data_IF_204942394182
#
_entry.id   IF_204942394182
#
_cell.length_a   1.000
_cell.length_b   1.000
_cell.length_c   1.000
_cell.angle_alpha   90.00
_cell.angle_beta   90.00
_cell.angle_gamma   90.00
#
_symmetry.space_group_name_H-M   'P 1'
#
loop_
_entity.id
_entity.type
_entity.pdbx_description
1 polymer ?
#
# COMPACT_ATOMS: atom_id res chain seq x y z
N UNK A 1 15.50 -18.07 14.30
CA UNK A 1 17.02 -17.48 14.17
C UNK A 1 17.44 -16.79 13.07
N UNK A 2 16.37 -16.81 12.19
CA UNK A 2 16.00 -15.70 10.69
C UNK A 2 15.56 -14.70 10.82
N UNK A 3 14.87 -14.33 11.77
CA UNK A 3 14.21 -13.13 12.61
C UNK A 3 15.43 -12.01 12.14
N UNK A 4 16.78 -12.06 13.02
CA UNK A 4 17.43 -10.78 12.89
C UNK A 4 18.15 -10.49 11.63
N UNK A 5 18.03 -11.17 11.23
CA UNK A 5 18.68 -11.39 9.42
C UNK A 5 17.70 -9.54 8.73
N UNK A 6 16.24 -9.47 9.00
CA UNK A 6 15.24 -8.40 8.75
C UNK A 6 15.12 -7.37 9.65
N UNK A 7 15.39 -7.66 11.45
CA UNK A 7 14.69 -6.84 12.16
C UNK A 7 16.17 -6.83 12.99
N UNK A 8 16.40 -5.45 13.90
CA UNK A 8 17.46 -5.31 15.11
C UNK A 8 16.53 -5.67 16.01
N UNK A 9 17.58 -6.52 16.90
CA UNK A 9 17.32 -6.66 18.03
C UNK A 9 17.38 -5.74 19.44
N UNK A 10 18.10 -4.58 18.85
CA UNK A 10 17.98 -3.25 19.90
C UNK A 10 17.27 -2.25 19.06
N UNK A 11 17.10 -1.22 20.08
CA UNK A 11 16.09 0.08 19.54
C UNK A 11 14.90 -0.01 18.42
N UNK A 12 14.43 -1.07 18.72
CA UNK A 12 13.12 -1.34 17.90
C UNK A 12 12.10 -1.79 18.94
N UNK A 13 10.55 -1.10 19.05
CA UNK A 13 9.69 -1.92 19.41
C UNK A 13 8.61 -2.32 18.41
N UNK A 14 7.69 -3.09 19.38
CA UNK A 14 6.86 -3.86 17.80
C UNK A 14 5.85 -2.71 19.02
N UNK A 15 5.23 -1.77 17.63
CA UNK A 15 4.38 -0.76 17.90
C UNK A 15 2.37 -1.33 17.89
N UNK A 16 2.66 -2.05 16.78
CA UNK A 16 1.26 -2.43 16.23
C UNK A 16 1.55 -4.24 15.05
N UNK A 17 0.33 -4.93 15.31
CA UNK A 17 0.05 -6.08 14.60
C UNK A 17 -1.41 -5.40 14.25
N UNK A 18 -1.33 -5.80 12.34
CA UNK A 18 -2.87 -5.96 12.12
C UNK A 18 -3.57 -4.63 12.49
N UNK A 19 -3.00 -3.65 12.70
CA UNK A 19 -3.53 -2.55 12.93
C UNK A 19 -4.39 -1.81 12.62
N UNK A 20 -5.72 -1.14 13.29
CA UNK A 20 -6.80 -0.74 12.40
C UNK A 20 -6.77 1.12 12.09
N UNK A 21 -7.08 0.53 10.94
CA UNK A 21 -6.71 2.45 10.27
C UNK A 21 -8.40 2.56 10.19
N UNK A 22 -8.74 3.72 10.51
CA UNK A 22 -10.23 4.30 10.37
C UNK A 22 -10.06 5.63 10.64
N UNK A 23 -10.12 6.53 9.38
CA UNK A 23 -10.24 7.37 9.30
C UNK A 23 -11.49 8.59 8.83
N UNK A 24 -11.93 9.04 9.42
CA UNK A 24 -13.32 9.67 9.04
C UNK A 24 -13.07 10.83 7.85
N UNK A 25 -13.91 10.68 6.75
CA UNK A 25 -13.65 11.70 5.33
C UNK A 25 -14.88 12.35 5.43
N UNK A 26 -14.81 13.29 4.18
CA UNK A 26 -15.95 14.26 4.19
C UNK A 26 -17.54 13.13 3.64
N UNK A 27 -18.75 13.77 3.79
CA UNK A 27 -19.67 13.14 2.93
C UNK A 27 -20.00 11.92 3.47
N UNK A 28 -19.95 11.59 5.45
CA UNK A 28 -19.75 10.41 5.60
C UNK A 28 -19.46 8.74 5.34
N UNK A 29 -18.17 9.67 4.15
CA UNK A 29 -17.39 8.26 4.30
C UNK A 29 -16.18 8.09 5.24
N UNK A 30 -15.58 6.47 5.14
CA UNK A 30 -14.61 6.42 6.01
C UNK A 30 -13.39 5.60 5.11
N UNK A 31 -12.68 5.98 5.35
CA UNK A 31 -11.17 5.33 5.11
C UNK A 31 -11.06 4.57 6.08
N UNK A 32 -10.83 2.93 5.42
CA UNK A 32 -10.69 1.76 6.76
C UNK A 32 -9.32 0.94 5.93
N UNK A 33 -8.33 0.43 6.85
CA UNK A 33 -7.36 -0.27 6.11
C UNK A 33 -6.90 -0.93 7.59
N UNK A 34 -5.74 -2.06 7.66
CA UNK A 34 -5.30 -2.68 8.10
C UNK A 34 -3.71 -2.58 8.00
N UNK A 35 -2.92 -2.01 8.87
CA UNK A 35 -1.28 -2.23 8.49
C UNK A 35 -0.90 -3.45 9.43
N UNK A 36 -0.45 -4.07 8.39
CA UNK A 36 0.40 -5.85 9.09
C UNK A 36 1.01 -5.36 10.01
N UNK A 37 2.11 -4.15 10.23
CA UNK A 37 2.98 -4.40 11.19
C UNK A 37 3.26 -3.20 11.53
N UNK A 38 3.56 -2.24 12.18
CA UNK A 38 4.57 -1.40 12.84
C UNK A 38 5.48 -1.54 13.83
N UNK A 39 5.96 -1.50 13.64
CA UNK A 39 7.59 -0.60 14.05
C UNK A 39 8.34 0.71 15.06
N UNK A 40 7.88 0.77 16.20
CA UNK A 40 8.81 2.18 16.36
C UNK A 40 10.59 1.81 17.09
N UNK A 41 11.18 2.93 16.10
CA UNK A 41 12.64 2.96 16.30
C UNK A 41 12.49 4.24 17.56
N UNK A 42 13.14 3.47 18.88
CA UNK A 42 13.27 4.05 19.61
C UNK A 42 14.47 5.39 19.76
N UNK A 43 15.40 4.51 18.63
CA UNK A 43 16.47 5.65 18.70
C UNK A 43 16.76 6.90 17.79
N UNK A 44 15.59 6.75 16.83
CA UNK A 44 15.69 7.87 15.89
C UNK A 44 13.99 8.48 16.04
N UNK A 45 13.35 8.02 17.11
CA UNK A 45 12.03 8.27 17.33
C UNK A 45 11.37 8.60 16.14
N UNK A 46 10.90 7.02 15.43
CA UNK A 46 10.23 7.23 14.33
C UNK A 46 9.82 5.83 13.88
N UNK A 47 8.43 6.12 13.39
CA UNK A 47 7.54 4.85 13.28
C UNK A 47 7.68 4.40 11.80
N UNK A 48 7.80 3.28 12.00
CA UNK A 48 8.26 2.32 10.41
C UNK A 48 6.55 1.11 10.42
N UNK A 49 5.79 1.60 8.98
CA UNK A 49 4.80 0.87 8.69
C UNK A 49 5.42 0.39 7.22
N UNK A 50 5.36 -1.27 7.89
CA UNK A 50 5.64 -2.43 6.91
C UNK A 50 4.12 -2.86 6.22
N UNK A 51 4.04 -3.45 4.77
CA UNK A 51 2.94 -4.04 4.56
C UNK A 51 3.64 -5.37 3.74
N UNK A 52 3.45 -6.55 4.41
CA UNK A 52 3.60 -7.81 3.74
C UNK A 52 3.36 -8.42 3.22
N UNK A 53 3.71 -8.22 1.61
CA UNK A 53 3.36 -9.24 0.86
C UNK A 53 3.65 -10.13 -0.17
N UNK A 54 3.08 -11.46 -0.70
CA UNK A 54 3.75 -11.83 -1.41
C UNK A 54 4.05 -12.02 -2.94
N UNK A 55 4.92 -12.50 -2.99
CA UNK A 55 5.04 -12.84 -4.52
C UNK A 55 6.22 -14.21 -5.37
N UNK A 56 5.96 -14.49 -6.14
CA UNK A 56 6.43 -15.96 -6.68
C UNK A 56 7.45 -15.75 -6.64
N UNK A 57 8.75 -15.00 -6.96
CA UNK A 57 10.03 -14.45 -7.47
C UNK A 57 10.31 -13.33 -6.70
N UNK A 58 9.93 -12.28 -6.32
CA UNK A 58 9.30 -10.94 -5.68
C UNK A 58 8.78 -9.84 -6.84
N UNK A 59 9.07 -8.56 -6.35
CA UNK A 59 8.67 -7.35 -7.50
C UNK A 59 10.11 -7.19 -8.33
N UNK A 60 9.13 -7.11 -9.28
CA UNK A 60 10.31 -6.31 -10.79
C UNK A 60 10.30 -4.96 -10.37
N UNK A 61 11.01 -4.47 -11.43
CA UNK A 61 10.75 -2.95 -12.13
C UNK A 61 9.32 -2.28 -12.46
N UNK A 62 8.67 -3.12 -12.96
CA UNK A 62 7.34 -2.90 -13.17
C UNK A 62 6.64 -2.76 -12.26
N UNK A 63 6.31 -4.06 -11.58
CA UNK A 63 5.64 -3.94 -10.25
C UNK A 63 6.00 -2.95 -8.83
N UNK A 64 6.81 -2.93 -9.45
CA UNK A 64 7.43 -1.41 -8.39
C UNK A 64 7.74 -0.30 -8.59
N UNK A 65 7.14 0.13 -9.80
CA UNK A 65 6.71 1.47 -10.43
C UNK A 65 4.85 1.27 -10.61
N UNK A 66 4.33 0.21 -10.11
CA UNK A 66 3.05 0.34 -10.87
C UNK A 66 2.03 1.32 -9.46
N UNK A 67 1.34 1.77 -10.00
CA UNK A 67 0.50 2.78 -8.95
C UNK A 67 -0.13 1.84 -7.79
N UNK A 68 -0.81 0.75 -8.13
CA UNK A 68 -1.34 -0.19 -7.87
C UNK A 68 -1.01 -0.58 -6.62
N UNK A 69 -0.06 -0.90 -6.95
CA UNK A 69 0.94 -1.60 -5.63
C UNK A 69 1.44 -0.74 -4.76
N UNK A 70 1.88 0.33 -5.08
CA UNK A 70 2.34 1.73 -4.21
C UNK A 70 1.39 2.34 -3.08
N UNK A 71 0.47 2.79 -3.86
CA UNK A 71 -0.20 3.88 -3.42
C UNK A 71 -1.05 3.63 -2.23
N UNK A 72 -1.51 2.10 -2.00
CA UNK A 72 -2.07 1.58 -0.50
C UNK A 72 -0.78 2.07 0.34
N UNK A 73 0.29 1.80 0.60
CA UNK A 73 1.05 2.14 1.69
C UNK A 73 1.46 3.61 1.53
N UNK A 74 1.62 4.53 0.74
CA UNK A 74 1.17 6.04 0.99
C UNK A 74 -0.02 6.30 1.76
N UNK A 75 -1.25 6.15 1.27
CA UNK A 75 -2.34 6.19 1.85
C UNK A 75 -2.26 5.88 3.59
N UNK A 76 -1.71 4.97 3.59
CA UNK A 76 -1.41 4.18 4.69
C UNK A 76 -0.66 5.22 6.13
N UNK A 77 0.37 5.57 5.30
CA UNK A 77 1.31 6.40 5.53
C UNK A 77 0.60 7.95 6.29
N UNK A 78 -0.40 8.17 5.19
CA UNK A 78 -1.17 9.75 5.28
C UNK A 78 -2.01 10.00 6.16
N UNK A 79 -2.91 8.80 6.02
CA UNK A 79 -4.01 8.11 7.33
C UNK A 79 -3.75 7.96 8.85
N UNK A 80 -1.93 7.53 8.75
CA UNK A 80 -1.67 6.74 10.34
C UNK A 80 -1.26 8.12 10.82
N UNK A 81 -0.50 9.41 10.20
CA UNK A 81 -0.06 10.19 10.43
C UNK A 81 -1.85 11.21 10.70
N UNK A 82 -2.63 11.40 10.25
CA UNK A 82 -4.29 12.04 11.03
C UNK A 82 -4.70 11.55 11.75
N UNK A 83 -4.61 10.16 11.88
CA UNK A 83 -5.44 9.41 12.95
C UNK A 83 -4.70 9.39 13.64
N UNK A 84 -3.41 9.04 14.52
CA UNK A 84 -2.49 9.22 15.26
C UNK A 84 -1.60 10.45 15.64
N UNK A 85 -1.85 11.27 15.45
CA UNK A 85 -1.56 12.42 15.15
C UNK A 85 0.27 12.29 15.22
N UNK A 86 0.77 11.81 14.47
CA UNK A 86 2.03 11.59 14.45
C UNK A 86 3.04 12.22 13.54
N UNK A 87 4.15 13.53 13.06
CA UNK A 87 4.52 13.88 12.11
C UNK A 87 4.66 12.88 10.89
N UNK A 88 4.24 13.78 9.89
CA UNK A 88 4.70 12.32 8.60
C UNK A 88 5.96 12.21 8.09
N UNK A 89 7.04 13.15 8.17
CA UNK A 89 8.42 12.89 8.22
C UNK A 89 9.52 12.40 9.56
N UNK A 90 8.63 11.80 10.04
CA UNK A 90 8.99 10.73 11.12
C UNK A 90 8.35 9.30 10.53
N UNK A 91 7.05 9.32 9.86
CA UNK A 91 6.80 7.92 9.43
C UNK A 91 7.62 7.15 8.25
N UNK A 92 7.83 6.40 7.88
CA UNK A 92 8.84 5.53 7.24
C UNK A 92 7.40 4.05 6.80
N UNK A 93 8.04 4.02 5.15
CA UNK A 93 7.28 2.89 4.68
C UNK A 93 7.96 1.33 4.33
N UNK A 94 7.68 0.30 4.47
CA UNK A 94 8.51 -0.50 3.63
C UNK A 94 7.37 -1.40 3.12
N UNK A 95 7.83 -1.93 2.00
CA UNK A 95 7.38 -3.36 1.46
C UNK A 95 8.64 -4.17 2.21
N UNK A 96 7.36 -5.51 2.46
CA UNK A 96 8.50 -6.57 3.21
C UNK A 96 7.49 -7.60 2.05
N UNK A 97 8.55 -8.49 0.98
CA UNK A 97 7.92 -9.51 0.31
C UNK A 97 8.64 -10.34 0.36
N UNK A 98 7.97 -11.66 0.78
CA UNK A 98 8.09 -12.62 0.53
C UNK A 98 8.31 -13.39 -0.38
N UNK A 99 9.38 -13.81 -1.30
CA UNK A 99 9.07 -14.72 -1.98
C UNK A 99 8.93 -16.19 -1.90
N UNK A 100 7.65 -16.89 -2.84
CA UNK A 100 7.54 -18.46 -2.66
C UNK A 100 8.46 -18.81 -3.34
N UNK A 101 9.15 -18.80 -4.34
CA UNK A 101 10.16 -19.38 -4.76
C UNK A 101 11.26 -18.50 -4.84
N UNK A 102 12.26 -19.15 -5.07
CA UNK A 102 13.98 -18.98 -5.42
C UNK A 102 14.45 -19.58 -6.60
N UNK A 103 15.13 -19.22 -7.15
CA UNK A 103 15.80 -19.60 -8.47
C UNK A 103 16.86 -20.74 -7.87
N UNK A 104 16.67 -22.07 -8.93
CA UNK A 104 17.94 -22.99 -8.41
C UNK A 104 18.74 -23.05 -9.15
N UNK A 105 20.08 -23.70 -9.03
CA UNK A 105 21.08 -24.03 -9.47
C UNK A 105 21.99 -22.17 -9.68
N UNK A 106 21.96 -21.49 -8.62
CA UNK A 106 22.62 -20.21 -8.44
C UNK A 106 23.68 -20.58 -7.69
N UNK A 107 25.15 -20.16 -8.00
CA UNK A 107 26.19 -20.00 -7.54
C UNK A 107 26.01 -19.36 -6.28
N UNK A 108 24.98 -18.12 -6.06
CA UNK A 108 25.44 -17.17 -5.01
C UNK A 108 24.00 -17.32 -3.72
N UNK A 109 24.01 -17.30 -2.32
CA UNK A 109 23.23 -17.00 -1.72
C UNK A 109 21.98 -16.34 -2.04
N UNK A 110 20.85 -16.52 -1.97
CA UNK A 110 19.26 -15.92 -2.31
C UNK A 110 19.15 -15.70 -1.25
N UNK A 111 18.31 -14.66 -0.80
CA UNK A 111 17.36 -14.01 -0.37
C UNK A 111 15.95 -14.22 -0.11
N UNK A 112 14.92 -14.46 0.64
CA UNK A 112 14.27 -15.47 0.54
C UNK A 112 12.87 -13.73 0.58
N UNK A 113 13.68 -12.51 1.19
CA UNK A 113 12.71 -11.38 1.22
C UNK A 113 13.42 -10.36 0.71
N UNK A 114 12.43 -9.43 -0.16
CA UNK A 114 12.81 -8.34 -0.68
C UNK A 114 11.98 -7.20 -0.38
N UNK A 115 13.50 -6.22 0.55
CA UNK A 115 12.58 -5.20 0.74
C UNK A 115 12.38 -4.09 -0.51
N UNK A 116 10.96 -3.00 -0.51
CA UNK A 116 10.92 -2.10 -1.11
C UNK A 116 10.19 -0.65 -0.71
N UNK A 117 10.96 0.20 -0.76
CA UNK A 117 10.35 1.09 -0.37
C UNK A 117 10.11 2.67 -1.19
N UNK A 118 9.01 2.48 -1.57
CA UNK A 118 8.18 3.37 -2.27
C UNK A 118 8.74 4.78 -1.87
N UNK A 119 9.09 5.82 -3.19
CA UNK A 119 9.25 7.20 -2.87
C UNK A 119 7.84 7.83 -2.54
N UNK A 120 7.86 7.98 -1.29
CA UNK A 120 7.21 8.80 0.07
C UNK A 120 7.38 9.81 0.20
N UNK A 121 8.15 10.89 0.24
CA UNK A 121 7.90 11.87 0.41
C UNK A 121 6.93 12.86 -0.13
N UNK A 122 6.58 14.02 0.23
CA UNK A 122 5.45 15.15 0.28
C UNK A 122 4.99 15.24 -1.07
N UNK A 123 5.72 15.40 -2.16
CA UNK A 123 5.12 15.01 -4.15
C UNK A 123 4.70 14.08 -4.13
N UNK A 124 5.16 12.73 -3.35
CA UNK A 124 4.71 11.61 -3.56
C UNK A 124 2.98 11.23 -2.92
N UNK A 125 3.14 11.36 -1.75
CA UNK A 125 1.85 11.43 -1.40
C UNK A 125 0.93 12.48 -1.65
N UNK A 126 1.22 13.94 -1.80
CA UNK A 126 0.19 14.55 -2.38
C UNK A 126 -0.61 14.21 -4.09
N UNK A 127 0.53 13.54 -4.54
CA UNK A 127 0.00 13.02 -6.02
C UNK A 127 -1.52 11.83 -5.75
N UNK A 128 -0.66 11.06 -4.65
CA UNK A 128 -1.73 10.12 -4.34
C UNK A 128 -3.19 10.63 -3.57
N UNK A 129 -2.97 11.23 -2.46
CA UNK A 129 -3.86 11.69 -1.55
C UNK A 129 -5.20 12.50 -2.85
N UNK A 130 -4.33 13.35 -4.10
CA UNK A 130 -4.68 13.87 -4.88
C UNK A 130 -5.76 12.24 -5.53
N UNK A 131 -4.97 11.70 -6.50
CA UNK A 131 -6.51 10.43 -7.17
C UNK A 131 -6.88 10.62 -6.07
N UNK A 132 -6.64 9.96 -4.63
CA UNK A 132 -7.72 9.48 -3.66
C UNK A 132 -8.79 10.40 -4.06
N UNK A 133 -8.71 11.81 -3.53
CA UNK A 133 -9.69 13.01 -3.78
C UNK A 133 -11.06 12.98 -4.75
N UNK A 134 -9.90 12.60 -6.01
CA UNK A 134 -11.18 12.72 -7.29
C UNK A 134 -11.49 11.28 -7.17
N UNK A 135 -10.98 9.97 -6.45
CA UNK A 135 -11.93 8.70 -6.77
C UNK A 135 -13.17 9.20 -5.64
N UNK A 136 -12.83 9.74 -4.86
CA UNK A 136 -14.35 10.14 -3.76
C UNK A 136 -15.17 11.05 -4.66
N UNK A 137 -15.05 12.17 -5.13
CA UNK A 137 -15.28 13.15 -5.76
C UNK A 137 -16.48 12.41 -7.08
N UNK A 138 -15.68 11.55 -7.47
CA UNK A 138 -15.90 10.60 -8.74
C UNK A 138 -17.21 9.76 -8.64
N UNK A 139 -17.06 8.32 -7.45
CA UNK A 139 -17.87 7.91 -7.33
C UNK A 139 -18.89 7.63 -5.86
N UNK A 140 -18.46 9.30 -5.37
CA UNK A 140 -19.94 9.48 -3.83
C UNK A 140 -20.51 10.87 -4.51
N UNK A 141 -21.63 11.07 -4.27
CA UNK A 141 -22.36 11.92 -3.88
C UNK A 141 -22.20 12.64 -2.43
N UNK A 142 -22.29 13.77 -2.25
CA UNK A 142 -22.29 14.81 -0.77
C UNK A 142 -22.95 13.91 0.15
N UNK A 143 -23.91 13.23 0.51
CA UNK A 143 -24.11 12.30 1.37
C UNK A 143 -23.37 11.12 1.65
N UNK A 144 -22.22 10.35 0.70
CA UNK A 144 -21.61 9.59 0.71
C UNK A 144 -22.60 8.08 -0.14
N UNK A 145 -23.33 8.43 -0.48
CA UNK A 145 -24.00 7.13 -1.52
C UNK A 145 -22.70 7.47 -2.46
N UNK A 146 -23.12 6.34 -3.40
CA UNK A 146 -22.55 5.88 -4.81
C UNK A 146 -23.35 6.97 -5.64
N UNK A 147 -22.49 7.38 -6.40
CA UNK A 147 -22.82 8.70 -7.42
C UNK A 147 -23.14 7.24 -8.73
N UNK A 148 -24.72 7.18 -8.71
CA UNK A 148 -24.80 6.38 -10.20
C UNK A 148 -24.89 7.13 -11.32
N UNK A 149 -25.14 8.48 -11.38
CA UNK A 149 -25.48 9.41 -12.30
C UNK A 149 -24.22 9.33 -13.19
N UNK A 150 -22.33 8.67 -12.27
CA UNK A 150 -21.67 9.50 -12.73
C UNK A 150 -21.15 8.25 -14.13
N UNK A 151 -21.46 8.34 -14.87
CA UNK A 151 -20.54 7.50 -16.35
C UNK A 151 -19.16 7.48 -16.15
N UNK A 152 -18.54 6.11 -15.84
CA UNK A 152 -17.09 5.49 -15.21
C UNK A 152 -16.50 5.19 -17.35
N UNK A 153 -15.50 5.71 -16.92
CA UNK A 153 -14.67 5.12 -18.15
C UNK A 153 -14.50 3.76 -18.66
N UNK A 154 -14.11 3.17 -19.48
CA UNK A 154 -13.52 2.01 -19.50
C UNK A 154 -12.34 2.14 -19.57
N UNK A 155 -11.75 1.46 -18.93
CA UNK A 155 -10.15 1.58 -19.83
C UNK A 155 -9.94 -0.25 -20.13
N UNK A 156 -10.40 -0.31 -21.19
CA UNK A 156 -10.49 -1.64 -21.15
C UNK A 156 -8.95 -1.39 -21.93
N UNK A 157 -7.83 -2.84 -21.89
CA UNK A 157 -6.57 -3.38 -22.25
C UNK A 157 -6.45 -4.45 -22.42
N UNK A 158 -5.51 -5.52 -23.24
CA UNK A 158 -5.00 -6.83 -22.60
C UNK A 158 -4.78 -6.82 -20.81
N UNK A 159 -4.34 -5.82 -20.55
CA UNK A 159 -3.86 -6.05 -19.26
C UNK A 159 -5.15 -5.94 -18.01
N UNK A 160 -6.07 -4.99 -18.23
CA UNK A 160 -7.15 -5.26 -17.46
C UNK A 160 -8.40 -6.06 -17.76
N UNK A 161 -8.27 -6.24 -19.06
CA UNK A 161 -9.56 -7.56 -19.62
C UNK A 161 -9.21 -8.83 -19.34
N UNK A 162 -8.20 -9.31 -18.94
CA UNK A 162 -7.20 -10.19 -19.09
C UNK A 162 -8.43 -11.52 -17.95
N UNK A 163 -8.81 -11.22 -16.88
CA UNK A 163 -8.89 -11.55 -15.96
C UNK A 163 -10.23 -10.76 -15.57
N UNK A 164 -11.19 -9.69 -16.31
CA UNK A 164 -12.15 -9.46 -15.84
C UNK A 164 -13.22 -10.19 -16.59
N UNK A 165 -13.86 -10.43 -15.12
CA UNK A 165 -15.36 -11.44 -15.41
C UNK A 165 -16.58 -11.03 -16.54
N UNK A 166 -16.49 -9.95 -16.36
CA UNK A 166 -17.50 -8.57 -17.87
C UNK A 166 -16.72 -8.68 -18.98
N UNK A 167 -15.35 -9.34 -18.85
CA UNK A 167 -15.09 -9.00 -20.49
C UNK A 167 -15.59 -10.13 -21.31
N UNK A 168 -15.86 -9.71 -22.83
CA UNK A 168 -16.49 -10.04 -24.17
C UNK A 168 -18.08 -10.86 -23.09
N UNK A 169 -18.60 -9.77 -22.19
CA UNK A 169 -20.36 -9.81 -21.84
C UNK A 169 -21.01 -8.73 -22.20
N UNK A 170 -22.08 -8.96 -22.27
CA UNK A 170 -22.89 -7.39 -22.41
C UNK A 170 -23.04 -6.69 -21.88
N UNK A 171 -22.36 -6.22 -20.80
CA UNK A 171 -21.65 -5.27 -19.87
C UNK A 171 -20.85 -5.37 -20.23
N UNK A 172 -19.75 -4.84 -20.89
CA UNK A 172 -18.51 -4.84 -21.38
C UNK A 172 -18.91 -3.96 -22.77
N UNK A 173 -19.47 -3.88 -23.93
CA UNK A 173 -19.92 -3.32 -24.80
C UNK A 173 -19.89 -1.89 -24.59
#
# INVERSE_FOLDING_TARGET
KKRNQYFSKRGYELAGIETPLSYDLPNNLKFRGFIDLIIKDTVRNRIKIIDIKTSTWGWNKYQKADKNNTDQLLLYKQFYSKQFNHPMDKIEVEYFIVKRKLYENLDFPQKRVQKFVPANGTPSINKVVKRFDSFIKECFTSDGEYNVEHIYRKEASKKNCKYCEFNQTEYCD
#
